data_IF_420124650031
#
_entry.id   IF_420124650031
#
_cell.length_a   1.000
_cell.length_b   1.000
_cell.length_c   1.000
_cell.angle_alpha   90.00
_cell.angle_beta   90.00
_cell.angle_gamma   90.00
#
_symmetry.space_group_name_H-M   'P 1'
#
loop_
_entity.id
_entity.type
_entity.pdbx_description
1 polymer ?
#
# COMPACT_ATOMS: atom_id res chain seq x y z
N UNK A 1 93.43 35.48 11.93
CA UNK A 1 92.78 34.70 13.13
C UNK A 1 90.72 35.12 11.81
N UNK A 2 90.62 34.37 11.52
CA UNK A 2 89.43 34.46 10.16
C UNK A 2 88.01 33.64 10.70
N UNK A 3 87.40 33.79 11.33
CA UNK A 3 86.26 33.28 11.61
C UNK A 3 85.41 33.27 10.22
N UNK A 4 85.09 32.33 9.58
CA UNK A 4 84.14 32.00 8.28
C UNK A 4 82.81 31.89 9.09
N UNK A 5 81.58 32.86 8.47
CA UNK A 5 80.30 32.71 8.86
C UNK A 5 80.07 31.80 7.83
N UNK A 6 79.16 30.55 8.43
CA UNK A 6 78.24 29.68 7.97
C UNK A 6 77.34 30.26 6.93
N UNK A 7 76.71 29.46 5.95
CA UNK A 7 75.37 30.91 5.31
C UNK A 7 74.01 29.60 6.30
N UNK A 8 73.29 30.56 6.40
CA UNK A 8 72.18 30.12 7.14
C UNK A 8 71.34 29.09 6.20
N UNK A 9 70.93 27.93 6.65
CA UNK A 9 70.42 26.59 5.75
C UNK A 9 68.47 27.14 5.20
N UNK A 10 68.42 26.69 3.97
CA UNK A 10 67.87 27.05 3.47
C UNK A 10 66.88 26.01 3.22
N UNK A 11 66.53 25.24 4.14
CA UNK A 11 65.66 23.59 4.01
C UNK A 11 64.96 23.66 5.22
N UNK A 12 64.37 24.82 5.70
CA UNK A 12 63.23 25.48 6.43
C UNK A 12 61.76 25.91 5.76
N UNK A 13 61.97 26.05 4.38
CA UNK A 13 60.74 26.61 3.71
C UNK A 13 59.62 25.36 2.86
N UNK A 14 60.10 24.33 2.95
CA UNK A 14 59.37 23.17 2.21
C UNK A 14 58.22 22.47 3.06
N UNK A 15 57.57 22.58 3.68
CA UNK A 15 57.30 21.69 5.02
C UNK A 15 55.39 22.44 4.68
N UNK A 16 55.03 23.80 4.09
CA UNK A 16 53.67 23.89 3.97
C UNK A 16 52.84 24.25 2.81
N UNK A 17 52.87 22.45 1.97
CA UNK A 17 52.31 22.26 0.85
C UNK A 17 51.60 21.29 1.38
N UNK A 18 51.18 21.11 2.62
CA UNK A 18 50.21 19.80 2.75
C UNK A 18 48.49 20.14 2.24
N UNK A 19 48.50 19.54 1.07
CA UNK A 19 47.70 18.23 0.57
C UNK A 19 45.95 18.99 1.57
N UNK A 20 45.68 19.76 0.73
CA UNK A 20 43.73 19.64 0.75
C UNK A 20 43.77 18.72 -0.19
N UNK A 21 43.20 17.36 0.46
CA UNK A 21 42.69 16.25 -0.18
C UNK A 21 41.49 16.58 -0.09
N UNK A 22 40.83 16.56 -0.92
CA UNK A 22 39.48 16.58 -1.15
C UNK A 22 38.74 15.73 -1.20
N UNK A 23 37.63 15.11 0.22
CA UNK A 23 36.89 14.33 0.57
C UNK A 23 35.99 14.21 -0.72
N UNK A 24 36.52 13.35 -1.77
CA UNK A 24 35.42 12.98 -2.79
C UNK A 24 34.39 11.45 -2.33
N UNK A 25 33.81 12.21 -1.80
CA UNK A 25 32.44 11.69 -1.24
C UNK A 25 31.93 10.57 -2.22
N UNK A 26 31.68 8.80 -2.51
CA UNK A 26 31.36 8.85 -3.38
C UNK A 26 30.10 8.85 -3.86
N UNK A 27 29.78 8.33 -5.29
CA UNK A 27 28.20 9.01 -5.63
C UNK A 27 27.00 8.07 -5.14
N UNK A 28 27.78 6.91 -4.66
CA UNK A 28 26.65 5.93 -4.10
C UNK A 28 25.82 6.56 -2.33
N UNK A 29 26.22 7.38 -2.30
CA UNK A 29 25.31 8.42 -0.81
C UNK A 29 24.11 9.22 -1.04
N UNK A 30 23.86 9.11 -2.53
CA UNK A 30 22.38 9.58 -2.69
C UNK A 30 21.52 8.87 -3.33
N UNK A 31 21.48 7.50 -3.15
CA UNK A 31 20.12 6.77 -3.24
C UNK A 31 19.43 7.40 -1.92
N UNK A 32 18.71 8.15 -2.42
CA UNK A 32 17.46 8.31 -1.78
C UNK A 32 16.45 7.49 -1.96
N UNK A 33 15.72 7.05 -1.41
CA UNK A 33 15.04 5.65 -1.35
C UNK A 33 13.99 6.10 -2.21
N UNK A 34 13.83 5.77 -3.20
CA UNK A 34 12.62 6.36 -4.25
C UNK A 34 11.28 5.75 -3.42
N UNK A 35 10.58 5.92 -2.68
CA UNK A 35 8.95 5.80 -2.10
C UNK A 35 9.08 5.04 -3.60
N UNK A 36 8.08 4.10 -3.63
CA UNK A 36 8.11 3.18 -4.41
C UNK A 36 6.49 4.06 -5.26
N UNK A 37 6.44 4.07 -6.29
CA UNK A 37 5.88 4.87 -7.26
C UNK A 37 4.28 4.48 -7.49
N UNK A 38 3.87 3.71 -6.40
CA UNK A 38 2.46 3.29 -6.72
C UNK A 38 1.42 3.25 -5.32
N UNK A 39 1.97 4.03 -4.32
CA UNK A 39 1.37 3.86 -2.83
C UNK A 39 0.94 5.49 -2.74
N UNK A 40 -1.00 5.34 -3.29
CA UNK A 40 -1.67 6.56 -3.34
C UNK A 40 -2.65 7.13 -1.49
N UNK A 41 -2.28 8.25 -1.61
CA UNK A 41 -2.87 8.37 0.17
C UNK A 41 -4.40 7.85 0.12
N UNK A 42 -5.08 7.45 1.36
CA UNK A 42 -6.34 7.35 1.27
C UNK A 42 -7.47 8.19 -0.27
N UNK A 43 -8.43 7.37 -0.64
CA UNK A 43 -9.35 8.32 -1.02
C UNK A 43 -10.05 9.23 0.26
N UNK A 44 -9.96 10.19 0.07
CA UNK A 44 -11.15 11.58 0.55
C UNK A 44 -12.36 11.20 0.65
N UNK A 45 -12.73 11.46 2.02
CA UNK A 45 -14.61 11.04 2.06
C UNK A 45 -15.03 12.27 1.69
N UNK A 46 -16.25 11.76 0.84
CA UNK A 46 -16.77 12.90 -0.09
C UNK A 46 -16.74 12.79 -1.88
N UNK A 47 -15.15 12.28 -2.06
CA UNK A 47 -14.52 12.36 -3.16
C UNK A 47 -15.45 10.89 -3.92
N UNK A 48 -15.90 11.27 -5.28
CA UNK A 48 -16.34 9.75 -5.99
C UNK A 48 -15.37 8.63 -6.17
N UNK A 49 -15.92 7.84 -6.16
CA UNK A 49 -15.07 6.46 -5.97
C UNK A 49 -15.46 5.86 -7.33
N UNK A 50 -14.99 6.09 -8.35
CA UNK A 50 -15.02 4.90 -9.74
C UNK A 50 -15.02 3.97 -9.63
N UNK A 51 -15.75 3.04 -10.17
CA UNK A 51 -15.72 1.35 -10.38
C UNK A 51 -15.26 0.70 -11.48
N UNK A 52 -14.74 0.19 -11.61
CA UNK A 52 -13.93 -1.19 -12.98
C UNK A 52 -14.34 -2.37 -12.92
N UNK A 53 -15.19 -3.22 -14.02
CA UNK A 53 -15.11 -4.56 -13.85
C UNK A 53 -13.65 -5.45 -13.06
N UNK A 54 -14.12 -6.54 -12.51
CA UNK A 54 -12.66 -7.52 -12.06
C UNK A 54 -12.94 -8.59 -12.23
N UNK A 55 -12.05 -9.00 -12.39
CA UNK A 55 -11.94 -10.70 -12.58
C UNK A 55 -11.81 -11.25 -11.28
N UNK A 56 -13.08 -12.25 -10.90
CA UNK A 56 -13.30 -12.58 -9.44
C UNK A 56 -12.34 -13.80 -9.47
N UNK A 57 -11.29 -14.23 -8.11
CA UNK A 57 -10.41 -15.30 -8.05
C UNK A 57 -11.59 -16.48 -7.75
N UNK A 58 -12.72 -16.34 -7.37
CA UNK A 58 -13.54 -17.52 -7.13
C UNK A 58 -14.20 -18.02 -8.71
N UNK A 59 -13.74 -17.01 -9.49
CA UNK A 59 -14.64 -17.17 -10.65
C UNK A 59 -15.37 -16.29 -10.75
N UNK A 60 -16.53 -16.00 -12.10
CA UNK A 60 -16.76 -14.84 -12.65
C UNK A 60 -16.08 -13.12 -12.94
N UNK A 61 -16.81 -12.40 -12.70
CA UNK A 61 -16.59 -11.05 -12.64
C UNK A 61 -17.38 -10.13 -11.86
N UNK A 62 -17.08 -9.05 -10.66
CA UNK A 62 -17.26 -8.05 -10.18
C UNK A 62 -17.83 -7.04 -11.31
N UNK A 63 -18.99 -7.16 -11.25
CA UNK A 63 -20.01 -5.79 -12.70
C UNK A 63 -19.88 -4.30 -11.35
N UNK A 64 -19.58 -3.23 -11.88
CA UNK A 64 -20.05 -2.25 -11.25
C UNK A 64 -20.99 -1.54 -11.10
N UNK A 65 -22.04 -2.29 -12.42
CA UNK A 65 -23.62 -2.13 -12.19
C UNK A 65 -24.30 -2.23 -11.21
N UNK A 66 -23.53 -3.70 -10.59
CA UNK A 66 -24.29 -4.22 -9.28
C UNK A 66 -23.98 -3.23 -8.07
N UNK A 67 -23.19 -2.66 -7.86
CA UNK A 67 -23.15 -1.60 -6.55
C UNK A 67 -23.65 -0.37 -6.94
N UNK A 68 -23.89 -0.03 -8.09
CA UNK A 68 -24.76 1.27 -8.36
C UNK A 68 -26.21 1.47 -7.43
N UNK A 69 -26.13 2.65 -6.36
CA UNK A 69 -27.16 2.80 -5.41
C UNK A 69 -26.94 1.50 -4.22
N UNK A 70 -26.14 1.47 -4.22
CA UNK A 70 -26.09 0.25 -3.08
C UNK A 70 -24.19 0.38 -2.26
N UNK A 71 -24.56 -0.04 -0.89
CA UNK A 71 -23.21 0.05 -0.09
C UNK A 71 -22.08 -0.85 -0.93
N UNK A 72 -20.78 -0.10 -0.79
CA UNK A 72 -19.62 -1.55 -1.18
C UNK A 72 -18.67 -0.75 -0.39
N UNK A 73 -18.24 -2.09 -0.29
CA UNK A 73 -16.97 -2.08 1.08
C UNK A 73 -15.57 -2.74 0.22
N UNK A 74 -14.54 -2.09 0.18
CA UNK A 74 -13.11 -2.61 -0.72
C UNK A 74 -12.13 -2.30 -0.03
N UNK A 75 -11.77 -3.78 -0.27
CA UNK A 75 -10.81 -4.25 1.19
C UNK A 75 -9.32 -4.68 0.57
N UNK A 76 -8.27 -3.72 0.48
CA UNK A 76 -6.96 -3.99 0.33
C UNK A 76 -5.94 -4.96 1.06
N UNK A 77 -5.87 -6.36 0.69
CA UNK A 77 -5.18 -6.96 1.24
C UNK A 77 -4.07 -8.15 1.15
N UNK A 78 -3.57 -9.12 1.62
CA UNK A 78 -2.54 -9.88 0.89
C UNK A 78 -2.68 -11.03 1.86
N UNK A 79 -1.84 -12.12 0.95
CA UNK A 79 -2.43 -13.43 1.85
C UNK A 79 -1.20 -13.71 3.11
N UNK A 80 -0.51 -13.32 3.14
CA UNK A 80 0.87 -12.73 3.99
C UNK A 80 0.89 -11.73 5.30
N UNK A 81 0.28 -10.82 4.89
CA UNK A 81 -0.31 -9.96 5.72
C UNK A 81 -0.96 -10.60 7.29
N UNK A 82 -0.33 -10.14 7.88
CA UNK A 82 -0.34 -10.96 9.38
C UNK A 82 -1.85 -10.10 9.68
N UNK A 83 -1.98 -8.82 9.66
CA UNK A 83 -2.77 -8.18 10.23
C UNK A 83 -4.26 -8.52 9.28
N UNK A 84 -4.09 -8.19 8.06
CA UNK A 84 -5.08 -8.56 7.40
C UNK A 84 -5.87 -10.13 7.36
N UNK A 85 -4.42 -11.13 8.05
CA UNK A 85 -5.21 -12.39 8.42
C UNK A 85 -6.23 -12.16 10.12
N UNK A 86 -5.71 -11.17 10.65
CA UNK A 86 -6.80 -11.07 11.89
C UNK A 86 -7.94 -10.34 11.64
N UNK A 87 -7.89 -9.46 10.65
CA UNK A 87 -9.33 -8.83 10.09
C UNK A 87 -10.29 -9.81 9.29
N UNK A 88 -9.51 -10.73 8.21
CA UNK A 88 -10.52 -10.89 7.09
C UNK A 88 -11.58 -11.68 7.62
N UNK A 89 -11.19 -12.51 8.91
CA UNK A 89 -12.34 -13.16 9.38
C UNK A 89 -13.57 -12.69 9.79
N UNK A 90 -13.22 -11.03 10.37
CA UNK A 90 -14.52 -10.22 10.65
C UNK A 90 -14.64 -9.90 9.17
N UNK A 91 -14.16 -9.90 7.97
CA UNK A 91 -14.94 -9.13 6.44
C UNK A 91 -15.94 -10.38 6.33
N UNK A 92 -15.42 -11.62 6.45
CA UNK A 92 -16.38 -12.31 6.14
C UNK A 92 -17.61 -12.91 6.62
N UNK A 93 -17.77 -12.75 8.40
CA UNK A 93 -18.47 -12.25 9.07
C UNK A 93 -19.71 -11.02 8.24
N UNK A 94 -18.97 -9.86 8.27
CA UNK A 94 -19.46 -8.95 7.71
C UNK A 94 -20.37 -8.78 6.18
N UNK A 95 -19.83 -10.12 5.68
CA UNK A 95 -20.12 -10.15 4.35
C UNK A 95 -21.50 -11.22 4.17
N UNK A 96 -21.62 -12.04 4.84
CA UNK A 96 -22.48 -13.39 5.27
C UNK A 96 -24.02 -12.61 6.48
N UNK A 97 -23.04 -11.63 7.00
CA UNK A 97 -24.48 -10.64 7.73
C UNK A 97 -25.29 -10.40 6.53
N UNK A 98 -24.83 -9.59 5.50
CA UNK A 98 -25.00 -8.27 5.21
C UNK A 98 -25.63 -8.52 3.87
N UNK A 99 -24.59 -9.13 3.04
CA UNK A 99 -24.69 -9.53 1.56
C UNK A 99 -26.00 -9.48 1.20
N UNK A 100 -27.54 -10.25 1.95
CA UNK A 100 -28.75 -10.67 1.20
C UNK A 100 -29.51 -9.11 1.71
N UNK A 101 -28.35 -7.94 2.52
CA UNK A 101 -29.59 -6.66 2.59
C UNK A 101 -28.78 -5.77 2.10
N UNK A 102 -28.17 -6.15 0.92
CA UNK A 102 -27.54 -5.38 -0.15
C UNK A 102 -26.14 -4.97 0.10
N UNK A 103 -25.41 -4.99 0.70
CA UNK A 103 -23.84 -4.81 0.80
C UNK A 103 -23.08 -5.74 -0.49
N UNK A 104 -22.67 -4.99 -0.88
CA UNK A 104 -21.22 -5.14 -1.81
C UNK A 104 -20.28 -5.43 -1.11
N UNK A 105 -19.25 -6.05 -1.80
CA UNK A 105 -17.41 -6.45 -1.45
C UNK A 105 -17.30 -6.73 -2.45
N UNK A 106 -15.68 -6.39 -2.60
CA UNK A 106 -14.47 -6.52 -3.46
C UNK A 106 -13.27 -6.33 -2.82
N UNK A 107 -12.85 -7.49 -2.18
CA UNK A 107 -11.53 -7.24 -1.76
C UNK A 107 -10.39 -7.38 -2.86
N UNK A 108 -9.66 -7.30 -2.54
CA UNK A 108 -8.24 -6.61 -3.39
C UNK A 108 -6.70 -7.09 -3.04
N UNK A 109 -6.33 -8.27 -3.79
CA UNK A 109 -5.13 -8.91 -3.29
C UNK A 109 -4.34 -8.20 -4.12
N UNK A 110 -3.28 -7.91 -3.44
CA UNK A 110 -1.69 -7.53 -3.85
C UNK A 110 -1.05 -8.84 -3.54
N UNK A 111 -1.01 -9.95 -3.45
CA UNK A 111 -0.25 -10.81 -4.04
C UNK A 111 0.51 -11.01 -5.12
N UNK A 112 1.83 -11.21 -5.16
CA UNK A 112 2.07 -10.97 -6.27
C UNK A 112 1.99 -11.59 -7.81
N UNK A 113 1.31 -12.86 -7.52
CA UNK A 113 0.24 -13.48 -8.67
C UNK A 113 -0.48 -14.02 -7.33
N UNK A 114 -1.78 -14.53 -8.30
CA UNK A 114 -3.31 -14.65 -8.01
C UNK A 114 -3.16 -16.03 -7.22
N UNK A 115 -1.93 -17.06 -7.57
CA UNK A 115 -2.47 -18.48 -6.63
C UNK A 115 -2.07 -17.98 -4.86
N UNK A 116 -1.26 -17.14 -4.67
CA UNK A 116 -1.39 -17.24 -2.58
C UNK A 116 -2.66 -17.16 -2.23
N UNK A 117 -3.09 -15.75 -3.04
CA UNK A 117 -4.76 -15.65 -2.64
C UNK A 117 -5.95 -16.61 -2.67
N UNK A 118 -5.43 -17.26 -4.33
CA UNK A 118 -6.45 -18.21 -4.21
C UNK A 118 -6.35 -19.59 -3.25
N UNK A 119 -5.19 -19.74 -2.97
CA UNK A 119 -5.18 -20.73 -1.93
C UNK A 119 -5.52 -20.24 -0.10
N UNK A 120 -5.10 -18.97 0.01
CA UNK A 120 -5.82 -18.60 0.91
C UNK A 120 -6.60 -18.28 1.50
N UNK A 121 -7.84 -18.01 0.58
CA UNK A 121 -9.08 -17.88 0.49
C UNK A 121 -9.96 -19.22 0.56
N UNK A 122 -9.32 -20.16 -0.21
CA UNK A 122 -9.66 -21.65 -0.03
C UNK A 122 -9.70 -22.35 1.24
N UNK A 123 -8.44 -22.20 1.77
CA UNK A 123 -8.02 -22.59 3.03
C UNK A 123 -8.41 -21.78 4.73
N UNK A 124 -9.01 -20.82 4.42
CA UNK A 124 -9.75 -20.29 5.52
C UNK A 124 -11.32 -20.12 5.13
N UNK A 125 -11.63 -20.68 3.90
CA UNK A 125 -13.37 -21.21 3.66
C UNK A 125 -14.07 -19.69 3.33
N UNK A 126 -13.39 -19.01 2.92
CA UNK A 126 -13.93 -17.29 3.00
C UNK A 126 -14.41 -17.30 1.42
N UNK A 127 -15.63 -16.67 1.60
CA UNK A 127 -16.52 -16.55 -0.02
C UNK A 127 -16.81 -14.91 0.30
N UNK A 128 -16.14 -13.97 0.64
CA UNK A 128 -16.61 -12.49 -0.26
C UNK A 128 -15.69 -12.47 -1.54
N UNK A 129 -16.37 -11.75 -2.00
CA UNK A 129 -15.46 -11.67 -3.49
C UNK A 129 -14.38 -11.13 -3.29
N UNK A 130 -13.74 -12.05 -4.21
CA UNK A 130 -11.84 -11.40 -4.53
C UNK A 130 -11.27 -11.22 -5.84
N UNK A 131 -10.34 -10.42 -5.97
CA UNK A 131 -9.70 -10.02 -7.30
C UNK A 131 -8.61 -10.00 -7.00
N UNK A 132 -7.60 -10.10 -7.67
CA UNK A 132 -6.39 -9.80 -8.05
C UNK A 132 -5.69 -8.72 -8.64
N UNK A 133 -5.19 -8.27 -7.63
CA UNK A 133 -4.68 -6.59 -8.09
C UNK A 133 -3.43 -6.79 -9.26
N UNK A 134 -3.59 -7.28 -10.19
CA UNK A 134 -3.02 -7.03 -11.01
C UNK A 134 -2.36 -6.16 -12.02
N UNK A 135 -1.33 -5.74 -12.55
CA UNK A 135 -0.68 -4.39 -12.89
C UNK A 135 -1.98 -3.79 -13.76
N UNK A 136 -3.44 -4.42 -14.72
CA UNK A 136 -4.29 -3.94 -15.59
C UNK A 136 -5.35 -3.49 -14.31
N UNK A 137 -5.57 -4.00 -13.38
CA UNK A 137 -6.67 -3.68 -12.58
C UNK A 137 -6.10 -2.46 -11.67
N UNK A 138 -4.64 -2.64 -10.80
CA UNK A 138 -4.15 -1.84 -10.00
C UNK A 138 -4.69 -0.10 -10.89
N UNK A 139 -4.45 -0.18 -12.60
CA UNK A 139 -4.74 1.66 -13.06
C UNK A 139 -6.59 1.68 -12.51
N UNK A 140 -7.17 0.90 -12.42
CA UNK A 140 -8.62 1.28 -11.90
C UNK A 140 -8.84 1.40 -10.24
N UNK A 141 -7.91 1.03 -9.76
CA UNK A 141 -8.23 0.70 -8.18
C UNK A 141 -6.98 0.10 -7.74
N UNK A 142 -6.14 1.87 -7.49
CA UNK A 142 -4.95 2.01 -7.36
C UNK A 142 -4.53 1.50 -5.62
N UNK A 143 -3.52 1.03 -5.49
CA UNK A 143 -3.49 0.61 -3.49
C UNK A 143 -2.56 1.79 -3.07
N UNK A 144 -3.78 2.10 -1.92
CA UNK A 144 -3.50 2.88 -1.29
C UNK A 144 -2.23 2.20 -0.04
N UNK A 145 -1.37 3.51 0.74
CA UNK A 145 -0.57 3.43 1.82
C UNK A 145 -0.47 2.28 2.48
N UNK A 146 0.00 0.81 3.17
CA UNK A 146 -0.35 0.42 3.82
C UNK A 146 -1.46 -1.01 3.64
N UNK A 147 -1.66 -1.82 4.43
CA UNK A 147 -2.64 -3.26 4.62
C UNK A 147 -2.88 -3.39 5.80
N UNK A 148 -4.08 -3.93 6.32
CA UNK A 148 -5.10 -3.63 5.10
C UNK A 148 -5.72 -2.35 4.84
N UNK A 149 -6.13 -2.05 3.86
CA UNK A 149 -7.18 -0.89 3.98
C UNK A 149 -8.63 -1.07 3.93
N UNK A 150 -9.32 -0.33 4.35
CA UNK A 150 -10.72 -0.74 3.45
C UNK A 150 -11.37 0.69 3.23
N UNK A 151 -12.20 0.53 2.60
CA UNK A 151 -12.83 1.89 1.89
C UNK A 151 -14.50 1.50 1.78
N UNK A 152 -15.34 2.55 2.31
CA UNK A 152 -16.81 1.96 2.03
C UNK A 152 -17.08 3.35 0.87
N UNK A 153 -17.90 3.05 -0.01
CA UNK A 153 -18.37 3.26 -0.93
C UNK A 153 -19.96 3.24 -0.96
N UNK A 154 -20.46 4.80 -0.74
CA UNK A 154 -22.16 4.42 -0.02
C UNK A 154 -22.51 4.83 -1.09
N UNK A 155 -24.34 4.40 -1.07
CA UNK A 155 -24.99 4.61 -2.09
C UNK A 155 -25.15 5.48 -3.28
N UNK A 156 -24.60 6.88 -2.67
CA UNK A 156 -24.27 8.41 -3.55
C UNK A 156 -23.01 7.69 -4.78
N UNK A 157 -22.41 6.67 -4.70
CA UNK A 157 -21.16 6.47 -5.46
C UNK A 157 -19.80 7.06 -5.11
N UNK A 158 -20.09 7.86 -4.11
CA UNK A 158 -19.30 8.68 -3.02
C UNK A 158 -18.30 7.72 -1.74
N UNK A 159 -16.93 8.13 -1.60
CA UNK A 159 -16.61 7.23 -0.07
C UNK A 159 -17.20 7.89 1.15
N UNK A 160 -17.32 6.82 1.55
CA UNK A 160 -18.05 7.06 3.18
C UNK A 160 -17.61 7.25 4.67
N UNK A 161 -16.29 6.40 3.93
CA UNK A 161 -15.64 6.05 4.72
C UNK A 161 -14.03 5.61 4.20
N UNK A 162 -12.97 5.82 5.05
CA UNK A 162 -11.84 5.24 4.34
C UNK A 162 -10.51 4.97 5.72
N UNK A 163 -9.80 3.45 5.69
CA UNK A 163 -9.28 3.80 6.94
C UNK A 163 -8.29 2.68 6.56
N UNK A 164 -7.28 3.22 7.26
CA UNK A 164 -5.69 2.05 6.88
C UNK A 164 -5.18 1.68 8.22
N UNK A 165 -4.95 0.62 7.93
CA UNK A 165 -4.35 -0.48 9.37
C UNK A 165 -5.78 -1.42 9.40
N UNK A 166 -5.46 -2.18 10.87
CA UNK A 166 -6.19 -2.90 10.90
C UNK A 166 -7.68 -2.39 11.42
N UNK A 167 -8.93 -3.01 11.05
CA UNK A 167 -9.94 -2.72 11.70
C UNK A 167 -10.62 -3.92 13.17
N UNK A 168 -10.70 -3.63 13.79
CA UNK A 168 -11.25 -4.74 15.06
C UNK A 168 -12.71 -4.86 15.12
N UNK A 169 -13.12 -6.30 15.28
CA UNK A 169 -14.56 -6.77 14.95
C UNK A 169 -15.53 -5.55 14.99
N UNK A 170 -15.48 -4.75 16.39
CA UNK A 170 -16.74 -3.76 16.55
C UNK A 170 -16.60 -2.71 15.27
N UNK A 171 -15.47 -2.35 14.95
CA UNK A 171 -15.65 -1.50 13.37
C UNK A 171 -15.84 -1.97 12.32
N UNK A 172 -15.48 -3.15 11.76
CA UNK A 172 -15.65 -4.55 10.99
C UNK A 172 -17.55 -4.29 10.80
N UNK A 173 -18.04 -4.54 11.93
CA UNK A 173 -19.33 -4.43 12.26
C UNK A 173 -19.89 -3.49 11.97
N UNK A 174 -19.90 -1.82 12.62
CA UNK A 174 -19.83 -0.74 12.18
C UNK A 174 -19.61 -0.53 10.88
N UNK A 175 -19.44 -1.25 9.90
CA UNK A 175 -19.36 -0.78 8.86
C UNK A 175 -21.23 -1.02 7.89
N UNK A 176 -21.36 -1.79 8.20
CA UNK A 176 -23.24 -1.93 8.11
C UNK A 176 -23.79 -0.55 8.74
N UNK A 177 -23.37 0.53 9.41
CA UNK A 177 -24.23 1.60 9.26
C UNK A 177 -24.27 2.00 7.78
N UNK A 178 -23.71 1.91 6.87
CA UNK A 178 -24.24 2.24 5.39
C UNK A 178 -24.64 2.09 4.92
N UNK A 179 -25.77 0.68 5.20
CA UNK A 179 -26.69 0.04 4.14
C UNK A 179 -28.38 0.86 4.58
#
# INVERSE_FOLDING_TARGET
MNRILAPADATRRRWLQAAAAGLVLPPWAAAAQAKPAHELPLPTVGNALPLAPAPLLGGGRFDPAQAEGRVLVLYWWASWCPFCAEQSPEMQKLWDAQRGRGLQMLALSIDKTPEPAVAYLRKKNYSFPAAWLGPELQRSYPKPEGLPVTVVRGKDGRVAQAEKGQLFPEDVAQLARWL
#
